data_IF_365085064921
#
_entry.id   IF_365085064921
#
_cell.length_a   1.000
_cell.length_b   1.000
_cell.length_c   1.000
_cell.angle_alpha   90.00
_cell.angle_beta   90.00
_cell.angle_gamma   90.00
#
_symmetry.space_group_name_H-M   'P 1'
#
loop_
_entity.id
_entity.type
_entity.pdbx_description
1 polymer ?
#
# COMPACT_ATOMS: atom_id res chain seq x y z
N UNK A 1 -13.67 -29.16 28.69
CA UNK A 1 -12.62 -28.62 28.99
C UNK A 1 -11.77 -27.84 27.64
N UNK A 2 -10.99 -28.71 27.00
CA UNK A 2 -10.28 -28.72 25.76
C UNK A 2 -10.64 -27.73 24.63
N UNK A 3 -12.31 -28.27 24.32
CA UNK A 3 -13.20 -27.22 23.01
C UNK A 3 -13.36 -25.47 23.27
N UNK A 4 -13.48 -25.48 25.11
CA UNK A 4 -13.64 -24.27 25.76
C UNK A 4 -12.08 -23.27 25.65
N UNK A 5 -10.97 -24.01 25.49
CA UNK A 5 -9.49 -23.48 25.54
C UNK A 5 -9.32 -23.16 23.63
N UNK A 6 -9.98 -23.98 23.05
CA UNK A 6 -9.57 -23.47 21.07
C UNK A 6 -10.59 -22.46 20.63
N UNK A 7 -11.62 -22.45 21.68
CA UNK A 7 -12.75 -21.43 21.11
C UNK A 7 -12.37 -20.04 21.45
N UNK A 8 -11.34 -20.15 23.19
CA UNK A 8 -10.91 -18.82 23.78
C UNK A 8 -9.40 -18.51 22.41
N UNK A 9 -8.69 -19.53 21.89
CA UNK A 9 -7.32 -18.85 21.68
C UNK A 9 -7.96 -18.49 19.74
N UNK A 10 -9.14 -19.00 19.35
CA UNK A 10 -9.55 -18.63 18.11
C UNK A 10 -9.98 -17.31 17.79
N UNK A 11 -10.78 -16.93 19.17
CA UNK A 11 -11.24 -15.75 19.29
C UNK A 11 -10.43 -14.82 19.56
N UNK A 12 -9.68 -15.17 20.31
CA UNK A 12 -8.27 -13.74 20.67
C UNK A 12 -7.38 -14.07 19.31
N UNK A 13 -7.44 -14.84 18.25
CA UNK A 13 -6.28 -14.79 17.19
C UNK A 13 -7.36 -14.49 16.10
N UNK A 14 -8.84 -14.28 16.15
CA UNK A 14 -9.17 -13.52 14.75
C UNK A 14 -9.58 -12.06 15.57
N UNK A 15 -10.44 -11.67 16.43
CA UNK A 15 -10.08 -10.78 17.09
C UNK A 15 -8.73 -9.48 16.64
N UNK A 16 -7.85 -10.15 17.21
CA UNK A 16 -6.26 -9.48 16.72
C UNK A 16 -5.72 -9.18 15.66
N UNK A 17 -6.03 -10.27 14.65
CA UNK A 17 -5.64 -9.98 13.05
C UNK A 17 -6.87 -9.24 12.85
N UNK A 18 -8.15 -8.91 12.97
CA UNK A 18 -9.06 -7.82 12.19
C UNK A 18 -8.91 -6.55 13.08
N UNK A 19 -8.18 -6.62 14.22
CA UNK A 19 -8.09 -5.33 14.55
C UNK A 19 -6.45 -4.82 13.96
N UNK A 20 -5.71 -5.65 13.67
CA UNK A 20 -4.58 -5.05 12.88
C UNK A 20 -4.76 -4.42 11.34
N UNK A 21 -5.82 -6.22 10.27
CA UNK A 21 -6.03 -5.12 9.30
C UNK A 21 -7.06 -3.88 9.43
N UNK A 22 -7.96 -3.56 9.88
CA UNK A 22 -8.85 -2.50 10.10
C UNK A 22 -8.35 -0.99 10.69
N UNK A 23 -6.85 -0.77 11.19
CA UNK A 23 -6.16 0.13 11.35
C UNK A 23 -4.98 0.02 10.62
N UNK A 24 -4.72 0.23 9.15
CA UNK A 24 -3.70 0.65 8.35
C UNK A 24 -3.09 2.19 8.58
N UNK A 25 -1.85 2.14 9.57
CA UNK A 25 -1.27 3.58 10.24
C UNK A 25 0.02 3.04 9.16
N UNK A 26 0.45 4.16 8.59
CA UNK A 26 1.69 4.54 7.68
C UNK A 26 2.44 5.47 8.91
N UNK A 27 3.25 5.13 9.60
CA UNK A 27 4.47 5.63 10.16
C UNK A 27 5.47 6.21 9.40
N UNK A 28 5.67 7.77 9.24
CA UNK A 28 6.54 7.97 8.77
C UNK A 28 7.84 7.88 9.74
N UNK A 29 8.97 7.48 9.17
CA UNK A 29 10.32 7.41 9.55
C UNK A 29 10.60 8.30 10.42
N UNK A 30 10.51 9.65 10.08
CA UNK A 30 10.58 10.89 10.54
C UNK A 30 9.65 11.63 11.35
N UNK A 31 9.78 11.93 12.79
CA UNK A 31 8.62 12.63 12.99
C UNK A 31 9.07 13.70 13.88
N UNK A 32 10.12 13.77 14.71
CA UNK A 32 10.87 14.67 15.16
C UNK A 32 12.57 15.15 14.53
N UNK A 33 13.17 16.24 14.73
CA UNK A 33 14.40 16.84 14.78
C UNK A 33 15.21 15.60 15.10
N UNK A 34 14.97 14.86 16.43
CA UNK A 34 16.03 14.17 16.87
C UNK A 34 16.17 13.14 15.75
N UNK A 35 14.91 12.58 15.75
CA UNK A 35 14.54 11.27 14.35
C UNK A 35 16.13 11.66 13.03
N UNK A 36 15.74 12.53 12.21
CA UNK A 36 16.78 13.09 11.32
C UNK A 36 17.85 12.79 11.77
N UNK A 37 18.77 13.19 13.28
CA UNK A 37 19.76 12.88 13.15
C UNK A 37 20.24 11.60 13.50
N UNK A 38 19.10 11.21 14.23
CA UNK A 38 19.83 9.39 14.66
C UNK A 38 19.48 8.78 13.26
N UNK A 39 18.89 8.82 12.32
CA UNK A 39 18.74 8.04 10.93
C UNK A 39 20.10 8.88 9.87
N UNK A 40 20.53 9.43 10.62
CA UNK A 40 21.71 10.12 9.23
C UNK A 40 20.76 11.00 8.51
N UNK A 41 19.66 11.40 8.12
CA UNK A 41 19.14 12.22 7.39
C UNK A 41 19.81 13.52 7.11
N UNK A 42 19.97 13.89 5.83
CA UNK A 42 20.58 14.91 5.35
C UNK A 42 19.62 15.66 5.48
N UNK A 43 19.30 17.20 4.72
CA UNK A 43 18.98 18.41 4.79
C UNK A 43 19.59 19.36 4.29
N UNK A 44 18.53 20.26 3.56
CA UNK A 44 18.96 21.65 2.30
C UNK A 44 17.67 22.36 2.82
N UNK A 45 18.02 23.68 2.79
CA UNK A 45 17.37 25.16 3.02
C UNK A 45 17.96 25.90 1.54
N UNK A 46 17.09 26.71 1.70
CA UNK A 46 17.71 28.05 0.96
C UNK A 46 18.62 28.93 1.76
N UNK A 47 19.77 29.06 0.62
CA UNK A 47 20.85 30.43 1.26
C UNK A 47 20.33 31.49 1.51
N UNK A 48 20.77 31.83 2.62
CA UNK A 48 20.20 33.63 2.98
C UNK A 48 19.06 33.75 2.92
N UNK A 49 18.26 32.65 3.35
CA UNK A 49 17.01 32.94 4.41
C UNK A 49 16.94 32.92 5.83
N UNK A 50 15.94 33.17 6.66
CA UNK A 50 15.85 32.98 8.16
C UNK A 50 16.31 31.82 8.34
N UNK A 51 16.32 30.68 8.32
CA UNK A 51 16.79 29.72 8.40
C UNK A 51 18.79 29.33 8.23
N UNK A 52 18.98 29.53 6.83
CA UNK A 52 20.55 29.39 7.13
C UNK A 52 20.93 30.59 7.67
N UNK A 53 20.46 32.05 8.06
CA UNK A 53 20.83 33.11 8.92
C UNK A 53 20.55 32.88 10.38
N UNK A 54 19.45 32.37 10.62
CA UNK A 54 19.58 31.44 12.18
C UNK A 54 20.68 30.85 12.61
N UNK A 55 21.18 29.92 11.90
CA UNK A 55 22.10 28.95 11.96
C UNK A 55 23.48 29.31 11.80
N UNK A 56 23.41 30.06 11.26
CA UNK A 56 24.74 31.35 11.20
C UNK A 56 25.15 31.72 12.18
N UNK A 57 24.25 32.84 12.93
CA UNK A 57 24.31 33.88 13.30
C UNK A 57 23.78 33.48 15.31
N UNK A 58 22.92 32.43 15.27
CA UNK A 58 22.98 31.96 16.77
C UNK A 58 23.22 30.51 16.73
N UNK A 59 24.33 29.84 17.18
CA UNK A 59 25.03 28.87 17.62
C UNK A 59 24.58 28.62 18.95
N UNK A 60 23.88 29.52 19.54
CA UNK A 60 23.98 28.69 21.23
C UNK A 60 22.38 27.94 21.56
N UNK A 61 21.48 27.78 20.68
CA UNK A 61 20.23 27.05 20.56
C UNK A 61 20.71 25.89 20.55
N UNK A 62 20.45 24.45 21.56
CA UNK A 62 20.83 23.00 21.53
C UNK A 62 20.18 22.35 20.88
N UNK A 63 19.08 22.57 20.06
CA UNK A 63 18.26 22.15 18.87
C UNK A 63 18.93 22.52 17.23
N UNK A 64 19.56 23.55 17.11
CA UNK A 64 19.98 24.22 16.28
C UNK A 64 21.41 23.14 15.70
N UNK A 65 21.95 23.42 16.53
CA UNK A 65 23.62 22.38 16.87
C UNK A 65 23.36 21.48 15.93
N UNK A 66 22.45 20.78 16.46
CA UNK A 66 22.01 19.68 15.77
C UNK A 66 21.83 19.35 14.83
N UNK A 67 21.01 20.27 14.19
CA UNK A 67 20.94 20.39 12.47
C UNK A 67 21.73 20.67 11.81
N UNK A 68 22.85 21.86 12.60
CA UNK A 68 24.35 22.21 11.65
C UNK A 68 24.97 20.47 11.14
N UNK A 69 24.83 19.72 12.34
CA UNK A 69 25.93 18.29 11.49
C UNK A 69 25.18 17.66 10.66
N UNK A 70 23.67 17.80 10.46
CA UNK A 70 23.34 16.63 9.60
C UNK A 70 23.27 18.21 7.88
N UNK A 71 23.62 18.99 8.37
CA UNK A 71 23.03 20.10 7.32
C UNK A 71 24.14 19.33 5.94
N UNK A 72 23.68 19.31 4.88
CA UNK A 72 24.22 18.83 3.57
C UNK A 72 25.63 19.97 2.95
N UNK A 73 26.72 19.59 3.46
CA UNK A 73 27.62 21.07 3.08
C UNK A 73 27.81 20.76 1.50
N UNK A 74 28.03 21.72 0.87
CA UNK A 74 28.28 22.54 -0.55
C UNK A 74 26.83 22.44 -1.17
N UNK A 75 25.75 22.01 -0.90
CA UNK A 75 24.48 22.13 -1.73
C UNK A 75 23.79 22.81 -0.96
N UNK A 76 23.48 23.91 -1.78
CA UNK A 76 22.37 24.80 -1.42
C UNK A 76 21.97 25.29 -2.79
N UNK A 77 20.50 25.72 -2.76
CA UNK A 77 19.50 25.93 -3.12
C UNK A 77 19.65 27.56 -3.27
N UNK A 78 20.34 28.52 -4.99
CA UNK A 78 20.88 29.57 -4.83
C UNK A 78 19.93 30.07 -5.46
N UNK A 79 18.74 29.81 -6.15
CA UNK A 79 17.80 30.36 -7.40
C UNK A 79 17.00 31.30 -6.26
N UNK A 80 16.94 32.42 -6.22
CA UNK A 80 16.06 33.26 -5.60
C UNK A 80 14.46 33.28 -6.02
N UNK A 81 14.96 32.83 -7.61
CA UNK A 81 13.45 32.72 -8.11
C UNK A 81 12.84 31.55 -8.56
N UNK A 82 11.58 31.25 -7.17
CA UNK A 82 11.25 30.47 -7.19
C UNK A 82 11.15 28.82 -7.81
N UNK A 83 12.64 28.10 -7.40
CA UNK A 83 12.95 26.31 -8.11
C UNK A 83 12.40 25.46 -7.41
N UNK A 84 11.11 25.62 -7.68
CA UNK A 84 9.99 24.37 -7.30
C UNK A 84 10.88 23.30 -7.90
N UNK A 85 11.16 22.92 -9.17
CA UNK A 85 11.82 22.01 -9.77
C UNK A 85 13.27 21.12 -9.13
N UNK A 86 14.03 22.56 -8.40
CA UNK A 86 15.26 21.93 -7.43
C UNK A 86 14.57 21.75 -6.26
N UNK A 87 13.77 22.01 -5.39
CA UNK A 87 13.24 21.31 -4.68
C UNK A 87 13.02 19.94 -4.44
N UNK A 88 11.96 19.65 -5.64
CA UNK A 88 11.53 18.58 -5.71
C UNK A 88 12.88 17.38 -6.16
N UNK A 89 13.87 17.78 -6.92
CA UNK A 89 14.91 17.55 -7.24
C UNK A 89 15.62 17.09 -5.74
N UNK A 90 15.82 17.72 -4.96
CA UNK A 90 16.71 17.87 -3.56
C UNK A 90 15.52 16.57 -2.83
N UNK A 91 14.20 16.62 -2.85
CA UNK A 91 13.72 15.72 -1.93
C UNK A 91 14.01 14.93 -2.12
N UNK A 92 14.97 13.88 -2.15
CA UNK A 92 15.37 12.22 -2.21
C UNK A 92 15.38 11.57 -1.27
N UNK A 93 15.22 10.06 -1.30
CA UNK A 93 15.25 9.35 -0.81
C UNK A 93 17.07 9.33 0.35
N UNK A 94 16.69 9.59 1.90
CA UNK A 94 17.44 10.49 3.17
C UNK A 94 18.09 11.80 3.00
N UNK A 95 16.74 12.72 2.00
CA UNK A 95 17.59 13.93 1.66
C UNK A 95 15.76 14.54 2.19
N UNK A 96 16.10 15.87 2.87
CA UNK A 96 15.18 16.51 3.47
C UNK A 96 15.14 18.44 3.29
N UNK A 97 13.84 18.84 2.35
CA UNK A 97 13.88 20.02 2.46
C UNK A 97 13.60 20.53 3.46
N UNK A 98 14.16 21.67 4.52
CA UNK A 98 13.64 22.79 5.21
C UNK A 98 13.35 23.74 4.61
N UNK A 99 11.65 23.98 4.95
CA UNK A 99 10.74 25.44 4.91
C UNK A 99 10.04 25.72 5.71
N UNK A 100 8.99 26.76 5.59
CA UNK A 100 7.88 27.33 6.47
C UNK A 100 6.71 26.40 5.57
N UNK A 101 6.14 26.00 6.41
CA UNK A 101 4.92 25.06 6.78
C UNK A 101 3.67 25.72 5.41
N UNK A 102 3.54 27.03 6.10
CA UNK A 102 2.66 27.57 4.91
C UNK A 102 2.85 27.43 3.45
N UNK A 103 4.01 27.54 2.75
CA UNK A 103 5.01 27.56 2.04
C UNK A 103 4.99 25.73 1.66
N UNK A 104 5.46 24.87 2.12
CA UNK A 104 5.19 23.99 1.96
C UNK A 104 4.17 22.86 1.62
N UNK A 105 3.14 23.23 2.64
CA UNK A 105 1.80 22.94 1.93
C UNK A 105 1.21 23.90 0.83
N UNK A 106 1.22 24.82 0.30
CA UNK A 106 1.28 25.54 -0.81
C UNK A 106 1.87 24.69 -2.14
N UNK A 107 3.12 24.33 -1.63
CA UNK A 107 4.09 23.61 -2.96
C UNK A 107 3.58 22.02 -2.95
N UNK A 108 3.39 21.77 -1.76
CA UNK A 108 2.87 19.73 -2.13
C UNK A 108 1.48 20.07 -2.76
N UNK A 109 0.72 21.14 -2.71
CA UNK A 109 -0.83 21.25 -3.33
C UNK A 109 -0.82 21.67 -4.81
N UNK A 110 0.15 22.46 -4.99
CA UNK A 110 0.33 22.83 -6.01
C UNK A 110 0.76 21.99 -6.57
N UNK A 111 2.09 21.05 -6.65
CA UNK A 111 2.01 19.61 -7.32
C UNK A 111 1.24 18.77 -7.17
N UNK A 112 0.06 18.54 -6.31
CA UNK A 112 -0.64 17.49 -6.58
C UNK A 112 -1.86 17.87 -7.52
N UNK A 113 -1.79 19.21 -7.46
CA UNK A 113 -3.01 19.58 -8.93
C UNK A 113 -2.61 19.14 -9.63
N UNK A 114 -1.45 19.64 -10.07
CA UNK A 114 -0.55 19.23 -11.85
C UNK A 114 -0.74 17.79 -11.55
N UNK A 115 -0.45 16.92 -10.75
CA UNK A 115 -0.47 15.29 -11.00
C UNK A 115 -2.02 14.75 -11.10
N UNK A 116 -2.42 15.92 -10.57
CA UNK A 116 -4.28 15.62 -10.62
C UNK A 116 -4.65 15.73 -12.32
N UNK A 117 -4.25 16.79 -12.91
CA UNK A 117 -4.70 17.56 -14.49
C UNK A 117 -3.93 16.62 -15.10
N UNK A 118 -2.92 15.31 -14.99
CA UNK A 118 -2.04 14.58 -15.76
C UNK A 118 -2.59 13.36 -15.68
N UNK A 119 -3.84 13.19 -14.89
CA UNK A 119 -4.24 12.03 -14.65
C UNK A 119 -3.46 10.72 -13.95
N UNK A 120 -2.57 10.73 -13.06
CA UNK A 120 -2.08 10.11 -12.65
C UNK A 120 -2.84 9.57 -11.24
N UNK A 121 -3.01 7.88 -11.46
CA UNK A 121 -3.29 7.40 -9.99
C UNK A 121 -2.53 7.79 -8.88
N UNK A 122 -3.99 7.56 -7.74
CA UNK A 122 -3.88 8.41 -6.48
C UNK A 122 -2.27 8.11 -5.43
N UNK A 123 -2.18 7.25 -6.14
CA UNK A 123 -0.51 6.97 -5.36
C UNK A 123 0.39 7.60 -5.95
N UNK A 124 0.36 7.98 -6.89
CA UNK A 124 1.82 8.41 -7.89
C UNK A 124 1.37 10.31 -7.80
N UNK A 125 0.32 10.81 -7.06
CA UNK A 125 -0.04 11.94 -7.06
C UNK A 125 0.74 12.36 -5.37
N UNK A 126 0.61 11.35 -4.11
CA UNK A 126 1.26 11.48 -3.07
C UNK A 126 2.64 11.40 -2.99
N UNK A 127 3.58 11.64 -3.44
CA UNK A 127 4.70 11.58 -3.53
C UNK A 127 5.31 12.47 -1.80
N UNK A 128 5.04 13.94 -1.62
CA UNK A 128 6.35 14.17 -0.73
C UNK A 128 4.43 14.27 0.61
N UNK A 129 5.69 13.94 2.03
CA UNK A 129 4.64 14.34 3.05
C UNK A 129 5.72 15.79 3.89
N UNK A 130 4.85 16.37 4.72
CA UNK A 130 5.40 16.98 5.90
C UNK A 130 5.30 16.38 7.27
N UNK A 131 6.30 16.47 7.92
CA UNK A 131 7.15 15.93 9.31
C UNK A 131 5.78 16.37 9.66
N UNK A 132 4.91 15.80 10.85
CA UNK A 132 3.97 16.13 11.88
C UNK A 132 4.50 17.39 12.74
N UNK A 133 5.78 17.37 13.39
CA UNK A 133 6.04 17.91 14.62
C UNK A 133 7.07 19.11 13.77
N UNK A 134 6.82 20.44 14.55
CA UNK A 134 7.67 21.41 14.05
C UNK A 134 8.92 21.86 14.52
N UNK A 135 9.66 21.95 13.58
CA UNK A 135 11.24 22.52 14.25
C UNK A 135 11.76 23.69 15.19
N UNK A 136 11.21 24.29 14.52
CA UNK A 136 11.08 25.86 14.99
C UNK A 136 9.54 26.97 14.96
N UNK A 137 9.46 27.47 16.10
CA UNK A 137 8.38 28.12 15.74
C UNK A 137 8.80 29.81 15.90
N UNK A 138 8.40 30.45 15.18
CA UNK A 138 8.99 31.84 14.34
C UNK A 138 7.96 33.05 14.27
N UNK A 139 7.94 33.84 15.11
CA UNK A 139 6.81 35.18 15.11
C UNK A 139 7.38 35.58 13.93
N UNK A 140 6.05 36.43 13.15
CA UNK A 140 6.43 37.34 11.89
C UNK A 140 6.33 38.66 12.71
N UNK A 141 6.57 39.60 12.47
CA UNK A 141 6.40 41.08 12.66
C UNK A 141 6.62 42.08 11.57
N UNK A 142 5.67 43.26 11.59
CA UNK A 142 6.25 44.34 10.61
C UNK A 142 6.93 45.17 11.12
N UNK A 143 8.14 45.06 10.92
CA UNK A 143 10.03 46.25 10.81
C UNK A 143 9.67 47.59 10.32
N UNK A 144 9.49 48.71 11.17
CA UNK A 144 9.07 49.91 11.02
C UNK A 144 10.83 50.57 10.87
N UNK A 145 10.87 51.75 10.25
CA UNK A 145 12.51 52.72 10.87
C UNK A 145 12.20 53.28 12.26
N UNK A 146 13.38 53.27 12.96
CA UNK A 146 13.31 53.66 14.08
C UNK A 146 12.81 55.16 14.17
N UNK A 147 11.75 55.30 15.38
CA UNK A 147 11.21 56.00 15.69
C UNK A 147 9.97 56.30 14.52
N UNK A 148 9.22 55.87 13.86
CA UNK A 148 7.91 55.76 13.39
C UNK A 148 6.74 56.10 13.87
N UNK A 149 5.99 56.84 13.13
CA UNK A 149 4.73 57.09 13.53
C UNK A 149 4.04 56.13 13.51
N UNK A 150 4.00 55.27 12.55
CA UNK A 150 3.11 54.40 11.83
C UNK A 150 2.72 53.32 12.44
N UNK A 151 3.63 53.03 13.94
CA UNK A 151 3.53 51.69 14.49
C UNK A 151 2.84 51.05 14.96
N UNK A 152 1.97 52.93 16.19
CA UNK A 152 0.73 52.34 17.04
C UNK A 152 -0.41 52.14 15.83
N UNK A 153 -0.76 53.11 15.14
CA UNK A 153 -2.03 53.10 13.88
C UNK A 153 -1.83 50.99 13.27
N UNK A 154 -0.78 50.99 12.62
CA UNK A 154 -0.76 49.72 12.15
C UNK A 154 -1.19 48.76 13.21
N UNK A 155 -0.71 48.46 14.81
CA UNK A 155 -0.73 47.61 15.25
C UNK A 155 -2.25 47.76 16.13
N UNK A 156 -2.51 48.64 16.04
CA UNK A 156 -3.68 48.75 16.19
C UNK A 156 -4.95 47.93 15.38
N UNK A 157 -4.90 48.60 13.88
CA UNK A 157 -5.64 47.66 12.87
C UNK A 157 -5.01 46.09 12.41
N UNK A 158 -3.94 45.73 12.78
CA UNK A 158 -3.67 44.64 12.27
C UNK A 158 -4.41 43.81 13.74
N UNK A 159 -4.50 44.37 15.19
CA UNK A 159 -5.14 43.42 16.24
C UNK A 159 -6.46 43.18 15.68
N UNK A 160 -7.13 44.32 15.08
CA UNK A 160 -8.75 43.99 14.47
C UNK A 160 -8.92 42.72 13.65
N UNK A 161 -7.45 42.87 12.26
CA UNK A 161 -7.88 41.86 11.44
C UNK A 161 -7.64 40.52 12.04
N UNK A 162 -6.70 40.16 13.13
CA UNK A 162 -6.41 39.21 13.85
C UNK A 162 -7.40 39.00 14.51
N UNK A 163 -8.23 39.56 15.16
CA UNK A 163 -9.31 39.41 16.02
C UNK A 163 -11.09 39.01 15.60
N UNK A 164 -10.84 39.87 14.04
CA UNK A 164 -12.12 39.59 13.26
C UNK A 164 -11.48 38.13 12.24
N UNK A 165 -10.42 37.65 12.74
CA UNK A 165 -10.25 36.57 11.89
C UNK A 165 -10.21 36.49 10.41
N UNK A 166 -10.20 37.49 9.58
CA UNK A 166 -9.55 38.19 8.21
C UNK A 166 -8.56 36.87 8.30
N UNK A 167 -6.72 37.12 8.71
CA UNK A 167 -5.97 37.05 8.53
C UNK A 167 -5.89 35.22 8.65
N UNK A 168 -6.33 34.97 9.51
CA UNK A 168 -6.79 33.13 9.77
C UNK A 168 -7.40 32.73 8.10
N UNK A 169 -8.50 33.67 7.72
CA UNK A 169 -9.59 33.42 6.46
C UNK A 169 -8.62 33.35 5.32
N UNK A 170 -7.76 34.21 4.95
CA UNK A 170 -6.65 34.72 4.31
C UNK A 170 -5.53 33.55 4.07
N UNK A 171 -5.35 33.39 5.00
CA UNK A 171 -4.07 32.53 5.05
C UNK A 171 -4.53 31.05 4.40
N UNK A 172 -6.15 31.23 5.02
CA UNK A 172 -6.63 29.18 4.62
C UNK A 172 -6.78 29.36 3.13
N UNK A 173 -7.51 30.55 2.65
CA UNK A 173 -8.12 30.31 1.19
C UNK A 173 -7.56 30.07 0.25
N UNK A 174 -6.56 29.90 0.14
CA UNK A 174 -5.82 29.16 -1.47
C UNK A 174 -5.17 27.88 -1.12
N UNK A 175 -5.39 26.93 0.16
CA UNK A 175 -5.37 25.77 0.96
C UNK A 175 -6.40 24.65 1.06
N UNK A 176 -7.03 23.84 1.10
CA UNK A 176 -7.37 22.67 1.28
C UNK A 176 -7.79 22.40 1.78
N UNK A 177 -9.07 22.75 2.15
CA UNK A 177 -10.55 22.88 3.67
C UNK A 177 -9.86 21.29 3.98
N UNK A 178 -9.79 20.20 3.38
CA UNK A 178 -9.11 19.03 3.92
C UNK A 178 -7.99 18.47 3.99
N UNK A 179 -7.40 18.20 4.69
CA UNK A 179 -6.01 17.10 4.33
C UNK A 179 -5.98 16.60 3.10
N UNK A 180 -5.14 16.85 2.50
CA UNK A 180 -4.44 16.08 0.66
C UNK A 180 -3.48 14.92 1.42
N UNK A 181 -3.77 13.71 1.01
CA UNK A 181 -3.22 12.27 0.83
C UNK A 181 -2.57 12.51 2.47
N UNK A 182 -4.20 11.63 3.69
CA UNK A 182 -3.60 11.79 4.99
C UNK A 182 -3.19 10.32 4.77
N UNK A 183 -1.75 10.55 6.18
CA UNK A 183 -1.08 9.03 6.58
C UNK A 183 -2.08 8.13 7.27
N UNK A 184 -2.66 8.36 8.00
CA UNK A 184 -3.88 7.82 8.47
C UNK A 184 -4.97 7.48 7.17
N UNK A 185 -5.05 6.25 6.87
CA UNK A 185 -6.13 6.19 5.93
C UNK A 185 -7.27 5.56 6.99
N UNK A 186 -7.63 6.59 7.53
CA UNK A 186 -9.10 6.51 8.05
C UNK A 186 -9.84 6.06 7.52
N UNK A 187 -10.86 4.39 7.98
CA UNK A 187 -11.60 3.95 7.32
C UNK A 187 -11.57 3.63 6.18
N UNK A 188 -10.51 3.83 5.36
CA UNK A 188 -10.81 3.10 4.03
C UNK A 188 -10.76 1.22 4.23
N UNK A 189 -12.00 0.58 4.08
CA UNK A 189 -11.73 -1.06 4.25
C UNK A 189 -10.69 -1.29 3.50
N UNK A 190 -9.16 -1.47 4.03
CA UNK A 190 -8.36 -1.84 3.02
C UNK A 190 -8.49 -3.36 2.08
N UNK A 191 -8.99 -3.46 0.79
CA UNK A 191 -9.60 -4.64 0.21
C UNK A 191 -7.84 -5.53 0.24
N UNK A 192 -8.17 -6.52 0.51
CA UNK A 192 -7.03 -8.01 0.52
C UNK A 192 -6.00 -8.21 -0.77
N UNK A 193 -5.03 -7.78 -1.01
CA UNK A 193 -4.58 -7.66 -2.60
C UNK A 193 -4.15 -9.39 -2.34
N UNK A 194 -3.40 -10.20 -3.64
CA UNK A 194 -3.06 -11.76 -3.49
C UNK A 194 -1.48 -11.59 -2.73
N UNK A 195 -0.93 -10.26 -3.11
CA UNK A 195 0.45 -9.92 -2.23
C UNK A 195 0.16 -10.00 -0.54
N UNK A 196 -0.96 -9.71 -0.01
CA UNK A 196 -1.10 -9.68 1.22
C UNK A 196 -1.18 -11.20 1.68
N UNK A 197 -1.94 -12.28 0.89
CA UNK A 197 -2.20 -13.92 1.19
C UNK A 197 -0.84 -14.54 0.50
N UNK A 198 0.12 -13.86 0.46
CA UNK A 198 0.79 -14.33 -0.61
C UNK A 198 1.50 -15.70 0.27
N UNK A 199 1.97 -15.27 1.47
CA UNK A 199 2.68 -16.03 2.62
C UNK A 199 1.79 -17.59 2.95
N UNK A 200 -0.12 -17.55 2.81
CA UNK A 200 -1.00 -18.73 2.84
C UNK A 200 -0.78 -19.85 1.75
N UNK A 201 -0.26 -19.25 0.30
CA UNK A 201 -0.32 -20.01 -0.91
C UNK A 201 0.83 -20.69 -0.32
N UNK A 202 2.01 -19.65 0.01
CA UNK A 202 3.57 -20.69 -0.13
C UNK A 202 3.37 -21.78 0.99
N UNK A 203 2.88 -21.47 2.33
CA UNK A 203 2.38 -22.69 3.14
C UNK A 203 1.98 -23.66 2.54
N UNK A 204 0.78 -23.80 1.90
CA UNK A 204 0.10 -24.67 1.49
C UNK A 204 1.03 -25.27 0.69
N UNK A 205 1.27 -24.97 -0.30
CA UNK A 205 2.36 -25.49 -1.15
C UNK A 205 3.34 -26.26 -0.88
N UNK A 206 4.23 -25.53 0.16
CA UNK A 206 5.48 -26.43 1.15
C UNK A 206 4.44 -27.80 1.70
N UNK A 207 3.21 -27.36 2.38
CA UNK A 207 2.55 -28.50 2.78
C UNK A 207 2.58 -29.79 1.61
N UNK A 208 2.25 -29.58 0.41
CA UNK A 208 1.81 -30.58 -0.44
C UNK A 208 3.05 -31.09 -1.16
N UNK A 209 4.30 -30.03 -1.14
CA UNK A 209 5.47 -30.98 -1.78
C UNK A 209 6.23 -31.85 -0.33
N UNK A 210 5.73 -31.39 1.14
CA UNK A 210 6.42 -32.54 2.16
C UNK A 210 5.27 -33.99 2.03
N UNK A 211 4.17 -33.51 1.34
CA UNK A 211 3.17 -34.75 1.75
C UNK A 211 3.65 -35.93 0.80
N UNK A 212 3.94 -34.55 -0.71
CA UNK A 212 4.34 -35.60 -1.99
C UNK A 212 5.55 -36.47 -1.57
N UNK A 213 6.82 -35.63 -1.30
CA UNK A 213 7.85 -36.30 -0.68
C UNK A 213 7.51 -37.87 0.26
N UNK A 214 6.90 -37.61 1.69
CA UNK A 214 6.42 -38.64 2.30
C UNK A 214 6.17 -39.70 1.72
N UNK A 215 5.31 -39.72 0.85
CA UNK A 215 4.03 -40.70 -0.14
C UNK A 215 5.70 -41.42 -1.26
N UNK A 216 6.21 -40.83 -1.79
CA UNK A 216 7.70 -41.19 -2.53
C UNK A 216 8.30 -42.03 -1.79
N UNK A 217 8.75 -41.33 -0.56
CA UNK A 217 9.55 -41.95 0.47
C UNK A 217 8.63 -43.59 1.07
N UNK A 218 7.53 -43.41 1.13
CA UNK A 218 6.55 -44.70 1.50
C UNK A 218 6.91 -45.73 0.27
N UNK A 219 6.54 -45.38 -0.82
CA UNK A 219 6.57 -46.14 -1.81
C UNK A 219 8.02 -47.00 -2.40
N UNK A 220 8.81 -45.98 -1.99
CA UNK A 220 10.20 -46.59 -2.19
C UNK A 220 10.56 -47.85 -1.12
N UNK A 221 10.50 -47.30 0.30
CA UNK A 221 10.49 -48.20 1.11
C UNK A 221 9.58 -49.42 0.86
N UNK A 222 8.27 -49.42 0.66
CA UNK A 222 7.72 -51.20 0.18
C UNK A 222 8.18 -51.52 -1.10
N UNK A 223 8.85 -51.06 -2.27
CA UNK A 223 9.22 -51.22 -3.30
C UNK A 223 10.40 -52.25 -2.92
N UNK A 224 11.34 -51.61 -1.93
CA UNK A 224 12.46 -52.26 -1.92
C UNK A 224 12.43 -53.15 -0.78
N UNK A 225 11.39 -53.24 -0.09
CA UNK A 225 10.89 -54.59 1.14
C UNK A 225 10.54 -55.39 0.02
N UNK A 226 9.35 -55.24 -0.55
CA UNK A 226 9.20 -56.26 -2.24
C UNK A 226 10.33 -56.73 -2.82
N UNK A 227 11.32 -55.65 -3.37
CA UNK A 227 12.41 -56.42 -4.13
C UNK A 227 13.45 -57.38 -3.39
N UNK A 228 13.68 -56.75 -2.05
CA UNK A 228 14.51 -57.94 -0.99
C UNK A 228 13.68 -59.05 -0.66
N UNK A 229 12.44 -59.40 -0.56
CA UNK A 229 11.20 -59.99 -0.25
C UNK A 229 11.36 -61.05 -1.38
N UNK A 230 11.65 -60.93 -2.95
CA UNK A 230 11.84 -61.17 -4.00
C UNK A 230 13.03 -61.92 -4.39
N UNK A 231 13.71 -61.05 -3.59
CA UNK A 231 15.76 -61.70 -4.25
C UNK A 231 15.49 -62.81 -2.80
N UNK A 232 15.15 -63.29 -1.61
CA UNK A 232 14.93 -63.76 -0.86
C UNK A 232 14.36 -65.18 -1.20
N UNK A 233 13.63 -65.12 -2.07
CA UNK A 233 12.82 -66.26 -2.70
C UNK A 233 13.58 -67.27 -4.20
N UNK A 234 14.73 -66.30 -4.80
CA UNK A 234 15.55 -66.72 -5.46
C UNK A 234 16.63 -67.73 -4.90
N UNK A 235 17.01 -66.60 -3.96
CA UNK A 235 18.04 -67.75 -3.04
C UNK A 235 17.92 -68.92 -2.22
N UNK A 236 16.88 -69.75 -2.36
CA UNK A 236 16.60 -71.03 -2.02
C UNK A 236 16.24 -72.31 -2.72
N UNK A 237 16.71 -71.88 -4.40
CA UNK A 237 16.84 -73.16 -5.02
C UNK A 237 18.05 -73.39 -5.81
N UNK A 238 19.15 -73.43 -4.94
CA UNK A 238 20.26 -74.15 -5.55
C UNK A 238 20.91 -75.16 -4.60
N UNK A 239 20.50 -76.76 -4.68
CA UNK A 239 20.88 -77.68 -3.73
C UNK A 239 20.27 -78.82 -4.87
N UNK A 240 21.13 -79.53 -5.67
CA UNK A 240 21.48 -80.45 -6.06
C UNK A 240 20.39 -81.67 -7.10
N UNK A 241 21.40 -81.03 -8.59
CA UNK A 241 21.57 -82.33 -9.02
C UNK A 241 20.56 -83.19 -9.57
N UNK A 242 21.54 -83.13 -11.23
CA UNK A 242 20.88 -84.41 -12.51
C UNK A 242 20.14 -83.69 -13.59
N UNK A 243 21.31 -83.15 -14.77
CA UNK A 243 21.54 -83.95 -15.70
C UNK A 243 20.08 -84.37 -16.60
N UNK A 244 20.43 -83.82 -17.96
CA UNK A 244 19.86 -84.35 -19.11
C UNK A 244 18.72 -83.59 -19.73
N UNK A 245 18.91 -83.65 -21.21
CA UNK A 245 17.96 -83.69 -22.44
C UNK A 245 17.28 -82.41 -23.04
N UNK A 246 17.71 -81.86 -23.70
CA UNK A 246 17.08 -81.03 -24.90
C UNK A 246 16.44 -81.71 -26.03
N UNK A 247 15.57 -81.80 -25.61
CA UNK A 247 14.12 -82.24 -26.91
C UNK A 247 13.44 -80.85 -27.70
N UNK A 248 13.62 -81.17 -28.91
CA UNK A 248 13.54 -80.25 -30.14
C UNK A 248 11.90 -80.40 -30.34
N UNK A 249 10.68 -79.57 -30.70
CA UNK A 249 9.77 -79.09 -31.62
C UNK A 249 9.13 -77.64 -31.15
N UNK A 250 8.48 -77.00 -31.61
CA UNK A 250 8.56 -76.79 -33.16
C UNK A 250 7.60 -75.24 -33.34
N UNK A 251 7.86 -74.99 -34.16
CA UNK A 251 6.82 -73.51 -34.80
C UNK A 251 5.38 -73.94 -34.56
N UNK A 252 4.49 -73.27 -34.33
CA UNK A 252 2.84 -73.18 -35.21
C UNK A 252 2.36 -71.86 -34.89
N UNK A 253 2.59 -71.04 -35.70
CA UNK A 253 1.57 -69.56 -35.53
C UNK A 253 0.21 -69.88 -35.94
N UNK A 254 -0.13 -68.94 -35.50
CA UNK A 254 -1.76 -68.82 -34.92
C UNK A 254 -2.16 -67.61 -34.61
N UNK A 255 -2.73 -66.33 -35.59
CA UNK A 255 -3.20 -65.26 -35.16
C UNK A 255 -4.61 -65.23 -34.75
N UNK A 256 -4.65 -64.33 -33.66
CA UNK A 256 -5.92 -63.25 -33.93
C UNK A 256 -5.86 -61.80 -34.16
N UNK A 257 -6.36 -61.48 -35.14
CA UNK A 257 -6.77 -59.90 -35.25
C UNK A 257 -6.26 -58.50 -34.29
N UNK A 258 -5.88 -57.74 -34.59
CA UNK A 258 -5.97 -56.43 -34.46
C UNK A 258 -7.73 -55.92 -34.74
N UNK A 259 -7.99 -55.18 -34.04
CA UNK A 259 -9.20 -54.59 -34.33
C UNK A 259 -8.45 -53.05 -33.83
N UNK A 260 -8.57 -52.09 -34.43
CA UNK A 260 -8.29 -50.63 -34.54
C UNK A 260 -9.95 -50.27 -34.10
N UNK A 261 -9.85 -49.53 -32.75
CA UNK A 261 -11.09 -48.88 -32.48
C UNK A 261 -10.93 -47.29 -32.80
N UNK A 262 -11.65 -47.01 -33.90
CA UNK A 262 -11.51 -45.31 -34.95
C UNK A 262 -12.13 -44.50 -33.60
N UNK A 263 -11.59 -43.16 -33.76
CA UNK A 263 -12.28 -42.25 -33.09
C UNK A 263 -13.79 -42.09 -33.69
N UNK A 264 -14.39 -41.88 -33.23
CA UNK A 264 -15.81 -41.49 -33.54
C UNK A 264 -16.10 -39.76 -33.42
N UNK A 265 -15.66 -39.03 -34.54
CA UNK A 265 -16.56 -37.59 -34.15
C UNK A 265 -18.02 -37.95 -34.12
N UNK A 266 -18.78 -36.95 -32.94
CA UNK A 266 -20.06 -36.58 -33.17
C UNK A 266 -20.25 -35.26 -32.08
N UNK A 267 -19.77 -34.06 -32.50
CA UNK A 267 -20.16 -32.97 -32.57
C UNK A 267 -21.53 -33.08 -32.06
N UNK A 268 -22.49 -33.03 -30.96
CA UNK A 268 -23.86 -32.60 -31.19
C UNK A 268 -24.02 -31.04 -29.81
N UNK A 269 -24.54 -30.39 -30.47
CA UNK A 269 -24.35 -28.84 -30.27
C UNK A 269 -25.78 -29.17 -29.83
N UNK A 270 -25.24 -29.33 -28.68
CA UNK A 270 -27.12 -28.49 -27.28
C UNK A 270 -26.72 -27.21 -26.69
N UNK A 271 -27.45 -26.65 -27.27
CA UNK A 271 -27.95 -25.06 -26.33
C UNK A 271 -28.76 -25.04 -25.85
N UNK A 272 -28.07 -25.34 -24.30
CA UNK A 272 -29.23 -25.04 -23.17
C UNK A 272 -28.72 -23.47 -22.96
N UNK A 273 -29.51 -22.62 -22.96
CA UNK A 273 -29.81 -21.41 -22.30
C UNK A 273 -30.47 -21.51 -21.11
N UNK A 274 -30.00 -20.80 -19.83
CA UNK A 274 -31.23 -20.60 -18.91
C UNK A 274 -31.64 -19.74 -19.32
N UNK A 275 -33.78 -20.28 -18.68
CA UNK A 275 -34.30 -18.96 -18.92
C UNK A 275 -33.89 -17.81 -18.47
N UNK A 276 -34.31 -16.67 -18.82
CA UNK A 276 -34.35 -15.29 -18.83
C UNK A 276 -35.49 -15.34 -17.53
N UNK A 277 -34.89 -14.40 -16.33
CA UNK A 277 -35.82 -14.34 -15.37
C UNK A 277 -35.68 -12.58 -15.42
N UNK A 278 -37.06 -12.43 -15.40
CA UNK A 278 -37.14 -10.74 -16.29
C UNK A 278 -37.13 -9.66 -15.23
N UNK A 279 -36.33 -8.88 -14.95
CA UNK A 279 -35.53 -7.96 -14.32
C UNK A 279 -36.65 -6.39 -14.54
N UNK A 280 -37.08 -6.31 -13.92
CA UNK A 280 -37.83 -4.77 -14.42
C UNK A 280 -36.58 -3.37 -14.77
N UNK A 281 -36.43 -2.68 -15.26
CA UNK A 281 -35.88 -0.82 -15.56
C UNK A 281 -34.52 -0.94 -15.28
N UNK A 282 -34.20 -0.03 -16.28
CA UNK A 282 -32.63 0.24 -16.30
C UNK A 282 -32.01 0.86 -14.98
N UNK A 283 -31.16 0.81 -15.19
CA UNK A 283 -29.83 1.50 -14.37
C UNK A 283 -28.87 0.63 -15.48
N UNK A 284 -28.72 1.96 -15.90
CA UNK A 284 -27.56 1.75 -16.67
C UNK A 284 -26.16 1.68 -15.25
N UNK A 285 -25.70 0.61 -16.14
CA UNK A 285 -24.06 0.15 -14.68
C UNK A 285 -23.26 1.34 -14.94
N UNK A 286 -23.37 2.50 -14.08
CA UNK A 286 -22.80 3.71 -14.16
C UNK A 286 -21.18 3.29 -13.36
N UNK A 287 -20.24 3.56 -14.15
CA UNK A 287 -19.17 3.44 -14.09
C UNK A 287 -18.90 3.86 -13.02
N UNK A 288 -18.09 2.82 -11.90
CA UNK A 288 -17.33 2.97 -10.18
C UNK A 288 -16.21 4.42 -10.08
N UNK A 289 -16.10 5.02 -9.93
CA UNK A 289 -15.47 6.08 -9.57
C UNK A 289 -14.96 6.36 -8.34
N UNK A 290 -13.44 6.58 -7.81
CA UNK A 290 -13.37 6.76 -6.58
C UNK A 290 -12.31 7.69 -6.16
N UNK A 291 -13.28 8.84 -5.60
CA UNK A 291 -12.51 9.92 -4.77
C UNK A 291 -11.81 10.31 -3.65
N UNK A 292 -11.14 10.80 -3.24
CA UNK A 292 -10.74 10.70 -2.22
C UNK A 292 -11.09 9.33 -0.66
N UNK A 293 -11.03 8.39 -1.44
CA UNK A 293 -11.61 7.19 -0.88
C UNK A 293 -12.69 6.90 -0.45
N UNK A 294 -13.84 7.68 -1.48
CA UNK A 294 -14.99 7.32 -1.54
C UNK A 294 -15.49 6.88 -2.61
N UNK A 295 -16.26 5.32 -2.84
CA UNK A 295 -16.65 5.04 -3.91
C UNK A 295 -18.33 5.93 -4.40
N UNK A 296 -18.02 6.55 -5.91
CA UNK A 296 -19.23 7.03 -6.06
C UNK A 296 -19.83 6.82 -7.63
N UNK A 297 -21.17 6.25 -7.66
CA UNK A 297 -21.65 5.99 -9.13
C UNK A 297 -22.05 7.86 -9.73
N UNK A 298 -21.29 7.40 -11.31
CA UNK A 298 -21.37 8.41 -12.14
C UNK A 298 -22.30 8.09 -12.74
N UNK A 299 -23.68 9.13 -12.51
CA UNK A 299 -24.80 8.78 -13.18
C UNK A 299 -25.35 10.26 -13.92
N UNK A 300 -25.31 10.14 -15.22
CA UNK A 300 -25.76 11.44 -16.40
C UNK A 300 -27.29 11.45 -16.30
N UNK A 301 -27.36 13.17 -15.80
CA UNK A 301 -28.86 13.74 -15.83
C UNK A 301 -29.25 13.32 -16.78
N UNK A 302 -30.85 13.31 -17.59
CA UNK A 302 -31.43 13.65 -18.73
C UNK A 302 -30.47 14.67 -19.59
N UNK A 303 -29.83 15.80 -19.05
CA UNK A 303 -29.23 16.72 -19.94
C UNK A 303 -28.04 16.73 -20.48
N UNK A 304 -27.50 15.36 -19.56
CA UNK A 304 -26.14 15.25 -19.76
C UNK A 304 -25.03 15.50 -18.86
N UNK A 305 -25.52 16.36 -17.90
CA UNK A 305 -24.69 16.60 -16.53
C UNK A 305 -24.17 15.55 -15.63
N UNK A 306 -22.60 15.23 -15.18
CA UNK A 306 -22.44 14.42 -14.64
C UNK A 306 -22.73 14.81 -12.80
N UNK A 307 -23.70 14.03 -12.93
CA UNK A 307 -23.92 13.21 -11.12
C UNK A 307 -23.31 12.66 -10.11
N UNK A 308 -22.78 12.77 -9.28
CA UNK A 308 -21.51 11.47 -8.32
C UNK A 308 -22.87 10.94 -6.97
N UNK A 309 -23.27 9.67 -6.76
CA UNK A 309 -23.90 9.64 -6.37
C UNK A 309 -23.15 8.51 -5.04
N UNK A 310 -22.73 8.70 -4.01
CA UNK A 310 -22.34 7.91 -3.06
C UNK A 310 -22.42 6.56 -3.06
N UNK A 311 -21.72 5.54 -3.46
CA UNK A 311 -22.38 4.43 -3.12
C UNK A 311 -22.36 3.30 -1.49
N UNK A 312 -22.38 4.20 -0.67
CA UNK A 312 -22.89 4.16 0.89
C UNK A 312 -23.22 5.59 1.52
N UNK A 313 -24.48 5.34 2.03
CA UNK A 313 -24.73 6.58 2.68
C UNK A 313 -23.80 5.74 4.12
N UNK A 314 -23.20 6.67 5.00
CA UNK A 314 -22.50 5.79 6.03
C UNK A 314 -23.59 5.90 7.05
N UNK A 315 -23.67 4.36 7.90
CA UNK A 315 -24.61 4.21 8.89
C UNK A 315 -24.41 5.34 10.17
N UNK A 316 -23.28 6.01 9.90
CA UNK A 316 -23.55 7.12 11.30
C UNK A 316 -24.32 8.29 10.85
N UNK A 317 -25.00 8.41 10.47
CA UNK A 317 -25.86 9.31 9.43
C UNK A 317 -27.70 9.04 10.39
N UNK A 318 -27.73 8.02 10.77
CA UNK A 318 -28.69 7.50 11.43
C UNK A 318 -28.77 7.39 12.99
N UNK A 319 -27.66 8.07 13.44
CA UNK A 319 -27.42 8.07 14.79
C UNK A 319 -27.34 9.50 15.56
N UNK A 320 -28.06 10.40 14.64
CA UNK A 320 -28.30 11.84 15.71
C UNK A 320 -29.39 12.64 15.77
N UNK A 321 -30.58 11.72 16.37
CA UNK A 321 -31.10 12.17 16.98
C UNK A 321 -32.07 11.61 18.70
N UNK A 322 -31.68 11.63 19.62
CA UNK A 322 -31.68 11.26 20.68
C UNK A 322 -31.83 12.12 21.88
N UNK A 323 -31.62 13.46 22.28
CA UNK A 323 -32.06 14.28 23.76
C UNK A 323 -29.98 13.84 23.93
#
# INVERSE_FOLDING_TARGET
MWWIFILILTSFYTANLTAFLTRPQFTLPINDLKDILRKGYQWIAYKGRTIDFMLSEFDDVEDLNLLNVTRWKDHYITSYEYPVDDIFNAVEKNKLFLGENYYLQTLIFENYINKTRQHLHHRNRCTYVIMPNTILVINKAFAFPVNSTLEKPFNKELITLMASGIIKREKLKNLPIAQICPLDLRSSERRLSFSDLSLTFKVVIAGYIIAMVIFVLEISINWLAKSYKRRKKTGKWCDRTFSCKWKRKSNDSLIPRLVYTTKNQLFDKRNIQPPSLNIPYDIAQGKKHCINGRDYYIVFDRYGDQRLIPIRTPSAFLFQYTA
#
